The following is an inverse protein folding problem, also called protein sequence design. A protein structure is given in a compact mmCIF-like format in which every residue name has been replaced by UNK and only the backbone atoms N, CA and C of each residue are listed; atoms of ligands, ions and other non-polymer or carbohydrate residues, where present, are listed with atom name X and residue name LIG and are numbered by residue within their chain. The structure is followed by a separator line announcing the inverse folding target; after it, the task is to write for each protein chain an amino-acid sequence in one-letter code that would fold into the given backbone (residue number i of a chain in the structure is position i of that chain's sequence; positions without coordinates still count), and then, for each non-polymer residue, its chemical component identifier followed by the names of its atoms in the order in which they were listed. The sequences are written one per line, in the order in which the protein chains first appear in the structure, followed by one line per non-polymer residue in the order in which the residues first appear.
data_IF_291383322711
#
_entry.id   IF_291383322711
#
_cell.length_a   1.000
_cell.length_b   1.000
_cell.length_c   1.000
_cell.angle_alpha   90.00
_cell.angle_beta   90.00
_cell.angle_gamma   90.00
#
_symmetry.space_group_name_H-M   'P 1'
#
loop_
_entity.id
_entity.type
_entity.pdbx_description
1 polymer ?
#
# COMPACT_ATOMS: atom_id res chain seq x y z
N UNK A 1 -12.09 12.45 -16.57
CA UNK A 1 -12.31 11.12 -15.27
C UNK A 1 -12.73 9.90 -15.81
N UNK A 2 -12.09 9.19 -15.89
CA UNK A 2 -12.13 7.58 -16.20
C UNK A 2 -13.79 7.86 -16.03
N UNK A 3 -14.62 6.90 -16.37
CA UNK A 3 -15.87 6.66 -15.86
C UNK A 3 -15.47 4.30 -15.41
N UNK A 4 -15.33 4.53 -14.38
CA UNK A 4 -15.04 3.26 -13.46
C UNK A 4 -16.31 2.88 -13.29
N UNK A 5 -17.09 1.92 -13.98
CA UNK A 5 -18.79 1.30 -13.64
C UNK A 5 -18.47 0.56 -13.45
N UNK A 6 -17.48 -1.38 -13.46
CA UNK A 6 -17.33 -2.10 -13.68
C UNK A 6 -15.79 -2.87 -12.68
N UNK A 7 -16.48 -3.14 -11.68
CA UNK A 7 -15.40 -3.48 -10.77
C UNK A 7 -15.11 -5.02 -10.21
N UNK A 8 -14.00 -5.21 -9.73
CA UNK A 8 -13.50 -6.54 -8.96
C UNK A 8 -12.97 -5.99 -7.66
N UNK A 9 -13.02 -6.64 -6.69
CA UNK A 9 -12.95 -6.41 -4.94
C UNK A 9 -12.05 -7.60 -4.54
N UNK A 10 -11.59 -7.67 -3.59
CA UNK A 10 -10.66 -8.60 -3.24
C UNK A 10 -10.56 -7.73 -1.87
N UNK A 11 -10.95 -8.73 -0.96
CA UNK A 11 -11.29 -8.56 1.26
C UNK A 11 -9.84 -9.11 1.58
N UNK A 12 -9.44 -8.51 2.30
CA UNK A 12 -8.54 -9.42 3.65
C UNK A 12 -9.32 -10.31 4.04
N UNK A 13 -8.83 -11.51 5.18
CA UNK A 13 -9.83 -12.16 5.55
C UNK A 13 -10.68 -11.79 6.73
N UNK A 14 -11.60 -12.24 6.87
CA UNK A 14 -12.75 -12.09 7.45
C UNK A 14 -13.37 -10.55 7.54
N UNK A 15 -12.75 -9.36 6.29
CA UNK A 15 -13.32 -8.64 6.06
C UNK A 15 -14.69 -8.50 5.37
N UNK A 16 -15.10 -9.87 4.16
CA UNK A 16 -16.24 -9.37 3.79
C UNK A 16 -17.67 -9.46 5.13
N UNK A 17 -17.47 -10.24 6.16
CA UNK A 17 -18.38 -10.25 7.25
C UNK A 17 -18.35 -8.78 7.71
N UNK A 18 -17.31 -8.00 8.17
CA UNK A 18 -17.16 -6.52 8.33
C UNK A 18 -17.99 -5.79 8.19
N UNK A 19 -17.72 -5.52 6.67
CA UNK A 19 -17.51 -4.39 5.65
C UNK A 19 -18.39 -4.57 4.15
N UNK A 20 -18.34 -5.93 3.73
CA UNK A 20 -19.16 -6.75 2.18
C UNK A 20 -20.38 -6.04 2.02
N UNK A 21 -20.92 -5.68 3.25
CA UNK A 21 -22.43 -5.45 2.38
C UNK A 21 -22.62 -3.83 2.21
N UNK A 22 -21.95 -3.00 3.50
CA UNK A 22 -21.75 -1.61 2.95
C UNK A 22 -20.88 -1.02 2.05
N UNK A 23 -20.49 -1.56 1.25
CA UNK A 23 -19.55 -1.61 0.34
C UNK A 23 -19.97 -1.92 -0.84
N UNK A 24 -20.81 -2.90 -0.74
CA UNK A 24 -21.64 -2.81 -1.93
C UNK A 24 -22.38 -2.45 -2.50
N UNK A 25 -23.00 -2.11 -0.89
CA UNK A 25 -24.53 -1.03 -0.76
C UNK A 25 -23.72 0.25 -1.73
N UNK A 26 -23.04 0.80 -1.32
CA UNK A 26 -22.24 1.79 -1.64
C UNK A 26 -22.15 2.22 -2.71
N UNK A 27 -21.37 1.22 -3.42
CA UNK A 27 -21.29 1.23 -4.81
C UNK A 27 -21.97 0.91 -5.34
N UNK A 28 -23.16 0.45 -5.51
CA UNK A 28 -24.67 0.19 -6.40
C UNK A 28 -25.29 1.71 -6.13
N UNK A 29 -24.96 2.03 -4.95
CA UNK A 29 -25.80 3.89 -5.55
C UNK A 29 -25.40 4.21 -5.83
N UNK A 30 -23.92 4.10 -6.28
CA UNK A 30 -23.27 4.92 -7.35
C UNK A 30 -23.21 4.74 -8.57
N UNK A 31 -23.78 3.34 -9.15
CA UNK A 31 -24.05 2.94 -10.38
C UNK A 31 -22.69 2.20 -10.60
N UNK A 32 -21.89 1.55 -9.60
CA UNK A 32 -20.94 0.52 -10.07
C UNK A 32 -21.42 -0.75 -9.97
N UNK A 33 -21.14 -1.75 -10.86
CA UNK A 33 -21.00 -3.00 -10.77
C UNK A 33 -20.21 -3.87 -10.31
N UNK A 34 -20.20 -4.60 -9.27
CA UNK A 34 -19.30 -5.60 -8.57
C UNK A 34 -19.44 -6.83 -9.20
N UNK A 35 -18.14 -7.06 -10.35
CA UNK A 35 -18.59 -7.85 -11.37
C UNK A 35 -18.16 -9.46 -10.25
N UNK A 36 -17.16 -9.54 -9.44
CA UNK A 36 -17.19 -10.25 -8.37
C UNK A 36 -16.20 -10.01 -7.50
N UNK A 37 -16.48 -10.73 -6.09
CA UNK A 37 -15.42 -10.17 -5.11
C UNK A 37 -15.15 -11.73 -4.08
N UNK A 38 -14.13 -11.48 -3.80
CA UNK A 38 -13.71 -12.68 -2.77
C UNK A 38 -12.42 -12.37 -1.87
N UNK A 39 -12.57 -13.22 -0.87
CA UNK A 39 -11.14 -13.14 0.31
C UNK A 39 -9.84 -13.28 -0.38
N UNK A 40 -8.77 -12.43 -0.19
CA UNK A 40 -7.46 -13.43 -0.81
C UNK A 40 -6.77 -13.47 0.56
N UNK A 41 -5.75 -14.50 0.81
CA UNK A 41 -4.67 -14.70 1.59
C UNK A 41 -3.73 -14.96 0.99
N UNK A 42 -3.54 -14.99 -0.38
CA UNK A 42 -2.40 -15.33 -1.05
C UNK A 42 -1.57 -14.20 -1.19
N UNK A 43 -0.39 -14.63 -1.23
CA UNK A 43 0.86 -13.45 -1.64
C UNK A 43 1.66 -14.43 -2.97
N UNK A 44 1.51 -15.44 -3.31
CA UNK A 44 2.11 -16.62 -4.03
C UNK A 44 2.08 -15.69 -5.21
N UNK A 45 3.08 -15.72 -6.35
CA UNK A 45 2.78 -14.93 -7.38
C UNK A 45 2.55 -15.56 -8.43
N UNK A 46 2.21 -16.90 -8.61
CA UNK A 46 1.44 -17.79 -9.16
C UNK A 46 0.19 -17.72 -9.07
N UNK A 47 0.10 -17.98 -7.90
CA UNK A 47 -1.56 -17.87 -7.77
C UNK A 47 -2.49 -16.32 -7.77
N UNK A 48 -1.47 -15.69 -7.70
CA UNK A 48 -1.77 -13.99 -8.36
C UNK A 48 -1.93 -14.22 -10.16
N UNK A 49 -1.09 -14.02 -10.45
CA UNK A 49 -1.15 -14.74 -11.97
C UNK A 49 -2.35 -15.29 -12.69
N UNK A 50 -2.51 -16.53 -12.01
CA UNK A 50 -3.59 -17.31 -12.65
C UNK A 50 -5.18 -16.30 -12.19
N UNK A 51 -5.15 -15.20 -10.94
CA UNK A 51 -6.43 -14.67 -10.21
C UNK A 51 -6.42 -13.56 -11.62
N UNK A 52 -5.33 -13.05 -11.74
CA UNK A 52 -5.55 -12.00 -12.62
C UNK A 52 -6.33 -12.25 -14.11
N UNK A 53 -5.69 -13.50 -14.29
CA UNK A 53 -6.32 -13.76 -15.60
C UNK A 53 -7.79 -14.80 -15.81
N UNK A 54 -7.85 -14.96 -14.39
CA UNK A 54 -9.04 -15.73 -14.26
C UNK A 54 -10.51 -14.40 -14.27
N UNK A 55 -10.11 -12.99 -13.81
CA UNK A 55 -10.88 -11.81 -13.66
C UNK A 55 -11.70 -11.64 -14.63
N UNK A 56 -13.00 -11.23 -15.10
CA UNK A 56 -14.07 -11.16 -16.07
C UNK A 56 -13.08 -9.92 -16.81
N UNK A 57 -13.05 -10.32 -18.57
CA UNK A 57 -12.70 -9.01 -19.45
C UNK A 57 -13.61 -7.92 -19.56
N UNK A 58 -14.29 -7.84 -18.92
CA UNK A 58 -15.32 -6.81 -18.45
C UNK A 58 -14.75 -5.49 -17.17
N UNK A 59 -13.52 -6.35 -16.59
CA UNK A 59 -12.97 -5.37 -15.18
C UNK A 59 -12.43 -4.11 -15.68
N UNK A 60 -12.85 -3.03 -15.43
CA UNK A 60 -12.45 -1.88 -15.60
C UNK A 60 -11.32 -1.71 -13.91
N UNK A 61 -11.51 -1.44 -13.00
CA UNK A 61 -10.00 -1.75 -11.90
C UNK A 61 -10.36 -2.55 -11.11
N UNK A 62 -9.42 -2.46 -10.17
CA UNK A 62 -9.12 -3.68 -9.01
C UNK A 62 -9.80 -2.90 -7.77
N UNK A 63 -10.37 -3.00 -6.58
CA UNK A 63 -10.58 -2.42 -5.36
C UNK A 63 -9.59 -3.74 -4.70
N UNK A 64 -8.93 -3.27 -3.85
CA UNK A 64 -8.67 -4.10 -2.50
C UNK A 64 -8.63 -3.19 -0.97
N UNK A 65 -9.28 -4.08 -0.38
CA UNK A 65 -9.56 -3.53 1.18
C UNK A 65 -9.36 -4.49 2.25
N UNK A 66 -7.88 -4.06 2.85
CA UNK A 66 -7.42 -4.41 3.57
C UNK A 66 -6.13 -4.54 4.42
N UNK A 67 -5.34 -5.66 4.45
CA UNK A 67 -3.91 -5.27 4.87
C UNK A 67 -3.02 -5.34 3.97
N UNK A 68 -1.64 -4.97 4.06
CA UNK A 68 -0.23 -5.42 2.84
C UNK A 68 -0.51 -6.51 1.86
N UNK A 69 -1.05 -7.42 2.50
CA UNK A 69 -1.51 -8.80 1.77
C UNK A 69 -2.42 -8.51 0.64
N UNK A 70 -3.19 -8.33 0.71
CA UNK A 70 -4.22 -8.47 0.00
C UNK A 70 -4.37 -7.49 -1.25
N UNK A 71 -3.56 -5.99 -0.37
CA UNK A 71 -3.25 -4.88 -1.34
C UNK A 71 -2.27 -4.92 -2.30
N UNK A 72 -0.97 -5.89 -1.96
CA UNK A 72 -0.24 -6.16 -2.75
C UNK A 72 -0.67 -6.93 -4.18
N UNK A 73 -1.54 -8.03 -3.04
CA UNK A 73 -1.87 -9.19 -4.05
C UNK A 73 -3.17 -8.22 -5.65
N UNK A 74 -4.13 -7.73 -5.27
CA UNK A 74 -4.70 -6.99 -6.03
C UNK A 74 -3.92 -5.87 -6.85
N UNK A 75 -3.32 -5.06 -6.09
CA UNK A 75 -2.03 -4.07 -7.21
C UNK A 75 -1.37 -4.67 -8.15
N UNK A 76 -0.64 -6.09 -8.13
CA UNK A 76 0.21 -6.74 -8.96
C UNK A 76 -1.22 -7.54 -10.10
N UNK A 77 -1.93 -7.87 -9.47
CA UNK A 77 -3.45 -8.59 -10.19
C UNK A 77 -3.87 -7.45 -11.55
N UNK A 78 -3.53 -6.31 -11.04
CA UNK A 78 -4.41 -4.62 -11.46
C UNK A 78 -2.80 -4.72 -12.66
N UNK A 79 -1.91 -4.47 -12.11
CA UNK A 79 -1.04 -4.21 -12.90
C UNK A 79 -0.95 -5.36 -13.85
N UNK A 80 -0.72 -6.67 -13.63
CA UNK A 80 -0.75 -7.40 -15.06
C UNK A 80 -1.96 -7.33 -15.77
N UNK A 81 -3.45 -6.61 -15.16
CA UNK A 81 -4.50 -6.64 -16.66
C UNK A 81 -4.27 -5.09 -16.93
N UNK A 82 -3.23 -4.42 -16.58
CA UNK A 82 -2.95 -2.85 -16.85
C UNK A 82 -4.17 -1.92 -16.82
N UNK A 83 -4.87 -2.50 -15.70
CA UNK A 83 -6.26 -1.46 -15.29
C UNK A 83 -6.06 -1.07 -14.19
N UNK A 84 -6.68 0.62 -13.55
CA UNK A 84 -6.43 1.01 -12.49
C UNK A 84 -6.71 0.29 -11.39
N UNK A 85 -5.96 0.61 -10.15
CA UNK A 85 -5.88 -0.07 -9.00
C UNK A 85 -6.73 1.00 -7.71
N UNK A 86 -7.30 0.38 -6.77
CA UNK A 86 -7.95 1.52 -5.81
C UNK A 86 -7.65 0.65 -4.58
N UNK A 87 -7.06 1.31 -3.51
CA UNK A 87 -6.50 0.72 -2.40
C UNK A 87 -6.91 1.21 -1.42
N UNK A 88 -7.57 0.30 -0.47
CA UNK A 88 -8.49 0.86 0.77
C UNK A 88 -7.27 0.11 1.84
N UNK A 89 -6.83 0.74 2.71
CA UNK A 89 -5.96 0.04 3.84
C UNK A 89 -6.84 0.01 5.11
N UNK A 90 -7.21 -1.18 5.41
CA UNK A 90 -7.64 -1.08 6.81
C UNK A 90 -6.40 -1.29 7.96
N UNK A 91 -5.36 -1.36 7.50
CA UNK A 91 -4.25 -0.81 8.65
C UNK A 91 -3.24 -0.13 8.22
N UNK A 92 -2.37 0.40 9.20
CA UNK A 92 -1.18 0.92 8.82
C UNK A 92 0.07 0.63 8.82
N UNK A 93 0.06 -0.57 8.39
CA UNK A 93 1.23 -1.48 8.49
C UNK A 93 2.95 -0.64 8.05
N UNK A 94 2.68 -0.43 7.02
CA UNK A 94 3.55 0.06 6.21
C UNK A 94 3.03 0.90 5.31
N UNK A 95 4.13 1.21 4.50
CA UNK A 95 3.83 2.62 3.12
C UNK A 95 3.70 1.34 1.75
N UNK A 96 3.69 -0.03 2.39
CA UNK A 96 3.02 -0.50 0.70
C UNK A 96 1.78 -0.39 0.08
N UNK A 97 0.67 0.51 0.77
CA UNK A 97 -0.42 0.55 0.56
C UNK A 97 -0.59 1.60 -0.78
N UNK A 98 0.91 2.34 -0.78
CA UNK A 98 0.74 3.45 -1.72
C UNK A 98 1.91 4.09 -2.58
N UNK A 99 2.97 2.40 -2.74
CA UNK A 99 3.98 2.10 -3.09
C UNK A 99 3.73 1.61 -4.75
N UNK A 100 4.66 1.94 -5.70
CA UNK A 100 4.48 1.13 -7.23
C UNK A 100 5.20 -0.15 -7.46
N UNK A 101 5.66 -0.84 -5.61
CA UNK A 101 5.73 -2.03 -5.80
C UNK A 101 4.81 -3.30 -5.22
N UNK A 102 4.82 -4.27 -5.21
CA UNK A 102 4.13 -5.12 -4.34
C UNK A 102 5.15 -6.49 -3.90
N UNK A 103 5.48 -6.64 -2.30
CA UNK A 103 5.79 -7.57 -1.70
C UNK A 103 5.16 -9.04 -1.92
N UNK A 104 6.02 -9.99 -2.52
CA UNK A 104 5.07 -11.12 -3.18
C UNK A 104 6.41 -12.48 -2.57
N UNK A 105 5.85 -13.43 -3.05
CA UNK A 105 6.45 -14.69 -2.61
C UNK A 105 6.64 -15.64 -4.08
N UNK A 106 7.83 -15.20 -4.61
CA UNK A 106 8.20 -15.84 -6.05
C UNK A 106 8.98 -16.98 -5.73
N UNK A 107 9.37 -18.40 -5.86
CA UNK A 107 9.55 -19.43 -5.62
C UNK A 107 9.88 -19.55 -4.22
N UNK A 108 8.89 -19.20 -3.41
CA UNK A 108 9.05 -19.34 -1.59
C UNK A 108 9.93 -18.61 -1.09
N UNK A 109 10.23 -17.55 -1.54
CA UNK A 109 10.85 -15.92 -1.25
C UNK A 109 10.17 -15.14 -1.39
N UNK A 110 10.61 -14.29 -0.22
CA UNK A 110 9.85 -12.83 -0.27
C UNK A 110 10.59 -12.13 -1.15
N UNK A 111 9.81 -11.65 -2.30
CA UNK A 111 10.73 -10.52 -3.02
C UNK A 111 9.80 -9.20 -3.52
N UNK A 112 10.26 -7.83 -3.41
CA UNK A 112 9.62 -7.46 -4.17
C UNK A 112 9.40 -6.79 -5.39
N UNK A 113 8.79 -7.02 -6.31
CA UNK A 113 8.09 -7.05 -7.80
C UNK A 113 7.87 -5.58 -8.03
N UNK A 114 7.86 -5.10 -9.29
CA UNK A 114 7.31 -3.77 -10.01
C UNK A 114 6.01 -3.93 -10.29
N UNK A 115 5.09 -2.60 -9.91
CA UNK A 115 4.02 -3.06 -9.84
C UNK A 115 3.71 -1.05 -10.47
N UNK A 116 2.25 -0.45 -9.98
CA UNK A 116 2.14 0.61 -10.64
C UNK A 116 1.50 1.28 -8.91
N UNK A 117 1.50 2.45 -9.23
CA UNK A 117 1.19 3.43 -7.91
C UNK A 117 -0.56 3.57 -8.06
N UNK A 118 -1.19 3.14 -6.82
CA UNK A 118 -2.66 3.35 -6.79
C UNK A 118 -2.95 4.32 -7.91
N UNK A 119 -4.40 4.14 -8.45
CA UNK A 119 -5.07 4.99 -9.19
C UNK A 119 -5.53 5.82 -7.93
N UNK A 120 -6.01 5.56 -7.04
CA UNK A 120 -6.67 6.03 -5.77
C UNK A 120 -6.23 5.43 -4.66
N UNK A 121 -6.19 6.04 -3.24
CA UNK A 121 -5.77 5.30 -2.10
C UNK A 121 -6.85 6.16 -1.02
N UNK A 122 -7.66 5.25 -0.38
CA UNK A 122 -9.27 5.28 0.46
C UNK A 122 -8.70 4.88 1.59
N UNK A 123 -8.77 6.22 2.45
CA UNK A 123 -8.30 5.40 3.90
C UNK A 123 -9.60 6.11 4.83
N UNK A 124 -9.80 5.31 5.70
CA UNK A 124 -10.55 5.51 6.87
C UNK A 124 -9.75 5.40 8.41
N UNK A 125 -9.76 6.47 8.79
CA UNK A 125 -8.62 6.94 10.25
C UNK A 125 -9.44 5.55 11.15
N UNK A 126 -10.66 5.95 11.15
CA UNK A 126 -12.03 4.97 12.59
C UNK A 126 -11.73 3.53 12.49
N UNK A 127 -11.38 2.97 11.02
CA UNK A 127 -11.00 1.95 10.40
C UNK A 127 -10.23 1.12 10.97
N UNK A 128 -8.64 2.01 10.96
CA UNK A 128 -7.35 1.55 11.18
C UNK A 128 -7.20 1.65 12.57
N UNK A 129 -7.96 2.65 12.83
CA UNK A 129 -8.45 2.85 14.47
C UNK A 129 -8.54 1.32 15.38
N UNK A 130 -9.97 0.97 14.80
CA UNK A 130 -10.00 -0.90 15.20
C UNK A 130 -8.79 -1.89 14.88
N UNK A 131 -8.08 -1.63 13.90
CA UNK A 131 -6.84 -2.59 13.73
C UNK A 131 -6.35 -2.88 15.10
N UNK A 132 -5.68 -4.10 15.35
CA UNK A 132 -4.79 -4.79 16.26
C UNK A 132 -3.18 -3.73 16.36
N UNK A 133 -3.01 -3.27 17.17
CA UNK A 133 -2.30 -2.44 18.00
C UNK A 133 -0.72 -2.65 17.22
N UNK A 134 -0.72 -3.69 17.16
CA UNK A 134 1.08 -4.17 16.19
C UNK A 134 0.70 -3.55 14.77
N UNK A 135 -0.18 -3.17 14.25
CA UNK A 135 0.02 -3.16 13.21
C UNK A 135 0.34 -1.40 12.90
N UNK A 136 -0.15 -0.52 13.89
CA UNK A 136 0.45 0.91 14.24
C UNK A 136 1.94 0.91 14.73
N UNK A 137 2.18 -0.11 15.83
CA UNK A 137 3.29 -0.15 16.08
C UNK A 137 4.52 -0.59 14.89
N UNK A 138 4.29 -1.27 13.81
CA UNK A 138 5.06 -2.12 12.57
C UNK A 138 4.76 -0.68 11.62
N UNK A 139 3.60 0.10 11.67
CA UNK A 139 4.28 1.44 10.62
C UNK A 139 4.28 2.76 11.22
N UNK A 140 4.65 3.06 12.93
CA UNK A 140 5.98 3.59 13.19
C UNK A 140 7.19 2.98 13.24
N UNK A 141 7.30 1.74 12.95
CA UNK A 141 8.76 1.61 12.96
C UNK A 141 9.44 1.47 11.65
N UNK A 142 8.28 1.46 10.47
CA UNK A 142 8.66 1.33 9.23
C UNK A 142 8.58 2.91 8.57
N UNK A 143 8.40 3.52 9.48
CA UNK A 143 8.37 5.39 9.43
C UNK A 143 9.66 5.71 9.86
N UNK A 144 9.52 5.04 11.14
CA UNK A 144 11.55 5.46 11.80
C UNK A 144 12.37 5.02 10.90
N UNK A 145 12.42 3.48 9.74
CA UNK A 145 13.40 3.11 9.03
C UNK A 145 13.91 3.97 8.10
N UNK A 146 13.03 4.90 7.66
CA UNK A 146 13.38 5.78 6.26
C UNK A 146 14.20 6.64 7.12
N UNK A 147 14.29 7.00 8.21
CA UNK A 147 16.11 7.56 8.45
C UNK A 147 16.91 7.52 8.65
N UNK A 148 17.42 5.17 8.34
CA UNK A 148 18.62 4.99 7.94
C UNK A 148 18.61 4.63 6.38
N UNK A 149 17.15 4.25 5.65
CA UNK A 149 17.03 3.86 4.64
C UNK A 149 17.89 5.79 3.52
N UNK A 150 17.29 6.75 4.28
CA UNK A 150 17.96 7.99 3.54
C UNK A 150 19.17 8.23 3.74
N UNK A 151 19.98 7.90 4.80
CA UNK A 151 21.05 7.65 5.47
C UNK A 151 22.25 6.62 4.60
N UNK A 152 21.54 5.56 4.44
CA UNK A 152 21.91 4.92 3.31
C UNK A 152 22.71 5.15 1.84
N UNK A 153 21.11 5.41 1.22
CA UNK A 153 21.00 6.07 0.04
C UNK A 153 22.04 6.88 0.01
N UNK A 154 21.67 8.28 0.40
CA UNK A 154 22.96 8.92 0.65
C UNK A 154 24.59 8.88 0.64
N UNK A 155 24.53 7.74 1.32
CA UNK A 155 26.21 7.45 1.68
C UNK A 155 26.27 6.30 0.09
N UNK A 156 25.85 5.88 -0.63
CA UNK A 156 25.85 4.80 -1.87
C UNK A 156 26.34 5.97 -2.93
N UNK A 157 25.50 6.83 -2.94
CA UNK A 157 25.47 8.12 -3.87
C UNK A 157 27.35 8.75 -3.63
N UNK A 158 27.57 8.94 -2.48
CA UNK A 158 28.85 9.38 -2.24
C UNK A 158 30.00 8.57 -2.48
N UNK A 159 29.56 7.19 -2.48
CA UNK A 159 30.24 6.10 -2.86
C UNK A 159 30.69 5.89 -4.31
N UNK A 160 29.74 6.64 -4.87
CA UNK A 160 29.43 5.89 -6.40
C UNK A 160 28.85 5.14 -6.50
N UNK A 161 27.38 4.10 -6.09
CA UNK A 161 27.25 3.04 -6.14
C UNK A 161 25.42 3.10 -6.75
N UNK A 162 25.06 4.37 -6.37
CA UNK A 162 23.99 5.13 -6.62
C UNK A 162 23.69 6.60 -7.13
N UNK A 163 22.83 6.81 -7.46
CA UNK A 163 22.22 8.03 -8.04
C UNK A 163 20.59 8.80 -7.29
N UNK A 164 20.92 9.73 -6.41
CA UNK A 164 20.08 10.02 -5.66
C UNK A 164 19.18 11.30 -6.18
N UNK A 165 17.93 11.08 -5.95
CA UNK A 165 16.86 11.78 -6.50
C UNK A 165 16.70 12.60 -5.12
N UNK A 166 16.68 14.49 -5.60
CA UNK A 166 17.10 15.82 -4.48
C UNK A 166 15.10 15.63 -4.04
N UNK A 167 14.41 15.55 -4.82
CA UNK A 167 13.07 15.52 -4.77
C UNK A 167 12.23 14.26 -3.99
N UNK A 168 12.78 13.28 -3.69
CA UNK A 168 12.34 12.37 -3.23
C UNK A 168 12.87 12.41 -2.52
N UNK A 169 14.52 12.40 -1.79
CA UNK A 169 14.73 12.93 -0.66
C UNK A 169 14.01 13.84 0.06
N UNK A 170 13.81 15.00 -0.24
CA UNK A 170 13.11 15.82 0.43
C UNK A 170 11.54 15.18 0.79
N UNK A 171 10.71 14.34 0.12
CA UNK A 171 9.37 14.25 0.06
C UNK A 171 9.81 13.11 1.49
N UNK A 172 10.73 12.22 1.41
CA UNK A 172 10.65 11.55 2.39
C UNK A 172 11.03 12.18 3.85
N UNK A 173 11.97 12.59 3.56
CA UNK A 173 12.28 13.38 4.64
C UNK A 173 11.16 14.10 5.34
N UNK A 174 10.21 14.86 4.62
CA UNK A 174 9.11 15.33 5.09
C UNK A 174 8.24 14.56 5.73
N UNK A 175 7.78 13.62 5.42
CA UNK A 175 7.25 12.32 5.61
C UNK A 175 7.44 12.52 7.01
N UNK A 176 8.93 11.57 7.25
CA UNK A 176 9.73 11.46 8.54
C UNK A 176 9.38 12.37 9.67
N UNK A 177 10.06 13.80 8.87
CA UNK A 177 9.76 15.26 10.08
C UNK A 177 8.02 15.28 10.45
N UNK A 178 7.44 15.16 10.11
CA UNK A 178 6.12 15.84 10.13
C UNK A 178 5.35 14.50 11.13
N UNK A 179 5.93 13.28 10.89
CA UNK A 179 4.94 12.03 11.67
C UNK A 179 6.05 12.64 13.16
N UNK A 180 6.99 12.20 13.25
CA UNK A 180 7.96 12.42 14.47
C UNK A 180 7.60 13.71 15.17
N UNK A 181 7.03 14.63 14.65
CA UNK A 181 7.06 15.89 15.44
C UNK A 181 5.85 16.08 16.10
N UNK A 182 4.62 15.17 15.39
CA UNK A 182 3.58 15.56 16.20
C UNK A 182 3.08 14.49 17.15
N UNK A 183 2.95 15.59 17.98
CA UNK A 183 2.09 14.89 19.51
C UNK A 183 0.96 14.24 19.48
N UNK A 184 1.06 13.02 20.19
CA UNK A 184 0.11 12.36 20.81
C UNK A 184 0.40 11.42 22.29
N UNK A 185 -1.26 11.23 22.83
CA UNK A 185 -1.53 10.41 23.89
C UNK A 185 -1.49 8.99 23.98
N UNK A 186 -1.92 9.24 23.06
CA UNK A 186 -2.10 7.11 22.52
C UNK A 186 -1.62 7.35 21.19
N UNK A 187 -1.26 5.96 21.35
CA UNK A 187 -1.21 5.50 19.22
C UNK A 187 -2.55 5.19 18.67
N UNK A 188 -3.67 5.31 19.07
CA UNK A 188 -5.30 5.75 18.72
C UNK A 188 -5.44 6.72 18.81
N UNK A 189 -4.83 7.89 18.86
CA UNK A 189 -4.90 9.54 18.37
C UNK A 189 -5.69 9.55 16.91
N UNK A 190 -6.75 10.28 16.72
CA UNK A 190 -7.17 10.29 15.66
C UNK A 190 -6.33 11.58 14.53
N UNK A 191 -5.65 12.23 15.28
CA UNK A 191 -4.43 13.26 14.80
C UNK A 191 -2.97 12.40 14.14
N UNK A 192 -2.59 11.96 15.23
CA UNK A 192 -1.69 10.63 15.06
C UNK A 192 -2.22 9.92 14.10
N UNK A 193 -2.53 8.79 14.16
CA UNK A 193 -3.36 8.00 13.00
C UNK A 193 -3.18 8.68 11.19
N UNK A 194 -3.69 9.46 11.60
CA UNK A 194 -4.04 10.61 10.50
C UNK A 194 -2.37 10.78 9.78
N UNK A 195 -1.95 11.27 10.63
CA UNK A 195 -0.31 11.67 10.12
C UNK A 195 0.20 10.29 9.91
N UNK A 196 0.50 9.30 10.52
CA UNK A 196 0.98 8.15 10.13
C UNK A 196 0.69 7.76 9.13
N UNK A 197 -0.71 7.75 8.60
CA UNK A 197 -1.22 6.96 7.20
C UNK A 197 -1.04 8.33 5.91
N UNK A 198 -0.54 9.74 6.37
CA UNK A 198 0.04 10.45 5.61
C UNK A 198 1.04 10.37 5.49
N UNK A 199 2.16 10.06 6.32
CA UNK A 199 3.11 10.31 5.97
C UNK A 199 3.61 8.82 5.15
N UNK A 200 3.33 7.10 5.79
CA UNK A 200 3.43 6.22 4.53
C UNK A 200 2.95 6.70 3.47
N UNK A 201 2.00 7.50 3.21
CA UNK A 201 1.38 7.70 1.83
C UNK A 201 3.00 8.41 1.21
N UNK A 202 2.68 9.48 1.80
CA UNK A 202 4.26 10.03 1.02
C UNK A 202 5.62 9.22 0.86
N UNK A 203 5.98 8.51 1.85
CA UNK A 203 6.68 7.61 1.67
C UNK A 203 6.54 6.92 1.04
N UNK A 204 5.58 6.09 0.15
CA UNK A 204 5.36 4.95 -1.17
C UNK A 204 5.34 6.59 -2.12
N UNK A 205 4.90 7.17 -2.11
CA UNK A 205 4.94 8.20 -3.18
C UNK A 205 6.66 8.33 -3.89
N UNK A 206 7.40 9.17 -2.38
CA UNK A 206 8.65 9.14 -3.02
C UNK A 206 9.81 7.98 -3.72
N UNK A 207 8.82 6.90 -3.03
CA UNK A 207 9.83 5.41 -4.27
C UNK A 207 9.56 5.31 -5.06
N UNK A 208 8.07 6.08 -6.27
CA UNK A 208 8.21 6.47 -7.34
C UNK A 208 8.48 7.54 -7.62
N UNK A 209 8.77 8.37 -7.33
CA UNK A 209 9.61 9.44 -7.76
C UNK A 209 11.08 9.00 -8.22
N UNK A 210 11.99 8.49 -6.95
CA UNK A 210 12.99 8.05 -6.69
C UNK A 210 12.99 6.62 -8.27
N UNK A 211 12.14 5.90 -8.49
CA UNK A 211 11.93 4.83 -9.21
C UNK A 211 12.44 3.46 -8.58
N UNK A 212 12.71 3.54 -7.68
CA UNK A 212 13.37 2.80 -6.91
C UNK A 212 12.67 2.83 -4.96
N UNK A 213 13.04 1.40 -4.35
CA UNK A 213 12.48 1.70 -3.17
C UNK A 213 13.78 2.50 -2.35
N UNK A 214 14.82 2.54 -2.64
CA UNK A 214 15.94 2.96 -1.92
C UNK A 214 16.11 4.25 -1.18
N UNK A 215 14.75 5.34 -0.91
CA UNK A 215 14.25 6.16 -0.48
C UNK A 215 13.97 5.72 1.38
N UNK A 216 13.57 4.27 1.63
CA UNK A 216 12.49 3.68 2.13
C UNK A 216 12.99 2.49 2.74
N UNK A 217 13.49 1.79 2.06
CA UNK A 217 14.10 0.49 2.54
C UNK A 217 15.66 0.55 2.35
N UNK A 218 16.25 0.61 3.52
CA UNK A 218 17.99 0.63 3.43
C UNK A 218 18.03 -0.44 4.21
N UNK A 219 19.14 -0.86 4.65
CA UNK A 219 20.01 -2.10 5.49
C UNK A 219 19.24 -2.71 6.78
N UNK A 220 18.58 -1.78 6.85
CA UNK A 220 17.80 -2.50 8.07
C UNK A 220 16.72 -3.68 8.11
N UNK A 221 16.36 -3.11 6.52
CA UNK A 221 15.25 -4.25 5.59
C UNK A 221 16.01 -5.75 5.41
N UNK A 222 17.25 -5.97 5.93
CA UNK A 222 18.44 -7.24 5.34
C UNK A 222 18.80 -7.65 6.67
N UNK A 223 18.19 -6.81 8.17
CA UNK A 223 18.27 -7.54 9.09
C UNK A 223 16.49 -8.33 9.80
#
# INVERSE_FOLDING_TARGET
AENLEQVVIFFGNGLIDLFGMDVMDSLKQEGITVLEYSELDTVDIDDIITLAFAMPNKTQAVISIGGGKVIDAGKYAAFLRNIPFISVPTSSSSDGFSSASASLLVHGKRTSVPAKLAYGIIVDTQVIRTAPDKFIYSGIGDMISKITALYDWIFEEKSGYSEVNDFAVMIAKKAVNSFVRTPYETIKDELFLKELVDSLAMSGIANEIAGSSAPTSGSEHLI
#
